data_IF_992071806061
#
_entry.id   IF_992071806061
#
_cell.length_a   1.000
_cell.length_b   1.000
_cell.length_c   1.000
_cell.angle_alpha   90.00
_cell.angle_beta   90.00
_cell.angle_gamma   90.00
#
_symmetry.space_group_name_H-M   'P 1'
#
loop_
_entity.id
_entity.type
_entity.pdbx_description
1 polymer ?
#
# COMPACT_ATOMS: atom_id res chain seq x y z
N UNK A 1 -0.74 1.82 26.02
CA UNK A 1 -1.88 0.72 27.29
C UNK A 1 -3.33 1.15 27.23
N UNK A 2 -3.38 2.30 26.91
CA UNK A 2 -5.03 2.63 26.25
C UNK A 2 -6.33 2.06 25.35
N UNK A 3 -4.87 1.31 24.23
CA UNK A 3 -6.48 0.70 23.32
C UNK A 3 -6.85 -0.66 24.01
N UNK A 4 -6.06 -0.95 25.00
CA UNK A 4 -6.62 -2.60 25.44
C UNK A 4 -7.53 -2.69 26.13
N UNK A 5 -8.22 -1.34 26.89
CA UNK A 5 -9.14 -0.99 27.58
C UNK A 5 -10.55 -0.88 26.55
N UNK A 6 -10.17 -0.06 25.71
CA UNK A 6 -11.45 -0.02 24.80
C UNK A 6 -12.03 -1.62 24.19
N UNK A 7 -11.16 -2.04 24.01
CA UNK A 7 -11.22 -3.64 23.00
C UNK A 7 -12.17 -4.05 24.21
N UNK A 8 -11.41 -4.48 25.52
CA UNK A 8 -12.38 -5.26 26.58
C UNK A 8 -13.82 -4.33 26.93
N UNK A 9 -13.74 -3.25 26.69
CA UNK A 9 -15.05 -2.70 26.91
C UNK A 9 -15.88 -3.11 26.37
N UNK A 10 -15.70 -2.58 24.62
CA UNK A 10 -16.64 -3.36 23.45
C UNK A 10 -16.59 -4.98 23.85
N UNK A 11 -15.50 -5.97 23.90
CA UNK A 11 -16.22 -7.36 24.33
C UNK A 11 -17.28 -7.29 25.03
N UNK A 12 -17.14 -6.70 26.67
CA UNK A 12 -17.84 -7.07 27.58
C UNK A 12 -19.26 -6.26 27.26
N UNK A 13 -19.64 -5.43 26.38
CA UNK A 13 -20.94 -4.84 25.55
C UNK A 13 -21.75 -5.68 24.66
N UNK A 14 -20.43 -6.51 23.82
CA UNK A 14 -21.00 -7.15 23.04
C UNK A 14 -21.46 -8.85 23.82
N UNK A 15 -20.85 -9.23 24.42
CA UNK A 15 -21.12 -10.23 25.15
C UNK A 15 -22.58 -9.99 26.42
N UNK A 16 -22.64 -9.06 26.42
CA UNK A 16 -23.78 -8.57 27.45
C UNK A 16 -24.78 -8.19 26.60
N UNK A 17 -24.91 -7.51 25.05
CA UNK A 17 -25.51 -7.69 24.13
C UNK A 17 -26.30 -8.87 23.67
N UNK A 18 -25.28 -9.74 23.66
CA UNK A 18 -25.97 -10.85 23.24
C UNK A 18 -26.61 -12.05 23.86
N UNK A 19 -25.87 -11.72 25.59
CA UNK A 19 -26.80 -12.16 26.56
C UNK A 19 -28.17 -12.07 27.09
N UNK A 20 -28.55 -10.64 26.64
CA UNK A 20 -29.91 -9.63 26.37
C UNK A 20 -30.46 -10.47 25.65
N UNK A 21 -30.02 -10.20 23.93
CA UNK A 21 -30.92 -11.21 22.64
C UNK A 21 -31.65 -12.20 23.01
N UNK A 22 -30.15 -13.56 23.38
CA UNK A 22 -30.76 -14.77 23.83
C UNK A 22 -32.03 -14.54 25.00
N UNK A 23 -31.81 -13.89 25.98
CA UNK A 23 -32.80 -14.07 26.85
C UNK A 23 -34.54 -13.77 26.60
N UNK A 24 -33.97 -12.55 25.48
CA UNK A 24 -35.08 -11.90 24.65
C UNK A 24 -35.95 -13.23 23.98
N UNK A 25 -35.50 -13.87 23.04
CA UNK A 25 -36.02 -15.02 22.53
C UNK A 25 -36.41 -16.24 23.60
N UNK A 26 -35.46 -16.32 24.29
CA UNK A 26 -36.00 -17.29 25.11
C UNK A 26 -37.38 -17.09 25.94
N UNK A 27 -37.94 -16.02 26.49
CA UNK A 27 -39.12 -14.89 27.07
C UNK A 27 -40.06 -15.10 25.81
N UNK A 28 -40.14 -15.14 24.20
CA UNK A 28 -40.62 -14.73 23.52
C UNK A 28 -41.04 -16.08 23.29
N UNK A 29 -40.08 -17.70 22.63
CA UNK A 29 -40.46 -18.41 22.81
C UNK A 29 -40.96 -19.66 23.35
N UNK A 30 -40.33 -19.17 24.81
CA UNK A 30 -40.87 -20.61 25.98
C UNK A 30 -40.56 -21.76 25.73
N UNK A 31 -40.15 -21.61 24.43
CA UNK A 31 -39.76 -23.39 24.28
C UNK A 31 -38.12 -23.41 24.11
N UNK A 32 -37.13 -24.07 24.77
CA UNK A 32 -35.59 -24.65 24.75
C UNK A 32 -35.40 -25.51 23.96
N UNK A 33 -36.19 -26.02 23.34
CA UNK A 33 -35.96 -27.46 22.45
C UNK A 33 -35.27 -26.11 20.92
N UNK A 34 -36.12 -25.13 20.79
CA UNK A 34 -36.36 -24.55 19.44
C UNK A 34 -34.91 -23.64 19.65
N UNK A 35 -34.40 -22.93 20.62
CA UNK A 35 -32.85 -22.76 21.25
C UNK A 35 -31.98 -23.11 20.89
N UNK A 36 -32.19 -24.46 21.13
CA UNK A 36 -31.00 -25.84 21.22
C UNK A 36 -30.71 -25.78 19.51
N UNK A 37 -31.23 -25.90 18.44
CA UNK A 37 -31.25 -26.24 17.43
C UNK A 37 -30.80 -25.02 16.60
N UNK A 38 -31.22 -24.02 16.94
CA UNK A 38 -30.70 -22.97 16.20
C UNK A 38 -28.91 -22.35 17.11
N UNK A 39 -28.84 -22.97 17.96
CA UNK A 39 -27.35 -22.55 18.79
C UNK A 39 -26.61 -23.57 18.28
N UNK A 40 -26.59 -24.99 18.26
CA UNK A 40 -25.95 -25.87 17.52
C UNK A 40 -25.87 -25.50 15.85
N UNK A 41 -26.70 -24.42 15.05
CA UNK A 41 -26.74 -24.15 13.84
C UNK A 41 -25.36 -22.57 13.89
N UNK A 42 -25.64 -22.28 14.64
CA UNK A 42 -24.44 -21.00 14.84
C UNK A 42 -23.64 -21.62 15.09
N UNK A 43 -22.79 -22.02 16.12
CA UNK A 43 -21.90 -22.56 16.29
C UNK A 43 -20.99 -23.55 15.34
N UNK A 44 -21.69 -23.99 14.45
CA UNK A 44 -21.37 -25.18 13.42
C UNK A 44 -21.57 -23.90 12.24
N UNK A 45 -21.74 -23.01 12.32
CA UNK A 45 -21.73 -21.66 10.96
C UNK A 45 -20.27 -20.75 11.23
N UNK A 46 -20.43 -20.77 12.94
CA UNK A 46 -19.17 -19.76 13.29
C UNK A 46 -17.38 -20.17 12.28
N UNK A 47 -17.38 -21.79 11.84
CA UNK A 47 -16.47 -22.14 11.01
C UNK A 47 -16.02 -21.39 9.58
N UNK A 48 -17.37 -21.01 9.22
CA UNK A 48 -16.86 -20.86 7.89
C UNK A 48 -16.97 -19.04 8.06
N UNK A 49 -17.80 -18.50 8.97
CA UNK A 49 -17.82 -16.97 9.19
C UNK A 49 -16.52 -16.71 9.99
N UNK A 50 -15.52 -17.41 10.80
CA UNK A 50 -13.86 -17.51 11.06
C UNK A 50 -12.89 -17.85 9.72
N UNK A 51 -13.37 -17.78 9.14
CA UNK A 51 -13.14 -18.92 7.35
C UNK A 51 -13.03 -16.87 6.83
N UNK A 52 -14.55 -17.00 6.70
CA UNK A 52 -14.47 -15.70 5.40
C UNK A 52 -14.32 -14.62 5.71
N UNK A 53 -14.25 -13.91 6.78
CA UNK A 53 -13.59 -12.91 7.67
C UNK A 53 -12.23 -13.00 8.02
N UNK A 54 -11.37 -13.81 7.75
CA UNK A 54 -9.90 -13.97 7.81
C UNK A 54 -9.95 -13.80 6.79
N UNK A 55 -10.30 -14.47 5.90
CA UNK A 55 -9.38 -14.35 4.51
C UNK A 55 -9.77 -12.73 4.21
N UNK A 56 -10.57 -12.44 3.81
CA UNK A 56 -11.27 -11.12 3.70
C UNK A 56 -9.94 -9.91 4.13
N UNK A 57 -10.09 -10.09 5.62
CA UNK A 57 -9.08 -8.91 6.51
C UNK A 57 -7.59 -9.48 6.37
N UNK A 58 -7.24 -10.95 6.09
CA UNK A 58 -6.44 -11.40 5.48
C UNK A 58 -5.63 -10.60 3.74
N UNK A 59 -6.86 -10.82 3.15
CA UNK A 59 -6.11 -9.88 2.23
C UNK A 59 -6.15 -8.11 1.81
N UNK A 60 -6.79 -7.22 2.65
CA UNK A 60 -6.93 -6.35 2.92
C UNK A 60 -5.72 -5.83 3.48
N UNK A 61 -4.97 -6.73 4.58
CA UNK A 61 -3.59 -6.78 5.26
C UNK A 61 -2.59 -6.19 4.23
N UNK A 62 -2.50 -7.73 3.36
CA UNK A 62 -1.49 -7.98 2.31
C UNK A 62 -1.51 -7.10 1.28
N UNK A 63 -2.83 -6.33 1.14
CA UNK A 63 -3.06 -5.26 -0.10
C UNK A 63 -2.46 -3.97 0.77
N UNK A 64 -2.28 -3.51 1.86
CA UNK A 64 -2.31 -2.50 2.63
C UNK A 64 -0.32 -2.47 2.84
N UNK A 65 -0.30 -3.76 3.09
CA UNK A 65 1.44 -4.39 3.41
C UNK A 65 2.62 -4.23 2.45
N UNK A 66 2.14 -4.18 0.81
CA UNK A 66 2.42 -3.85 -0.82
C UNK A 66 2.64 -2.27 -0.88
N UNK A 67 1.59 -1.61 -0.53
CA UNK A 67 1.49 -0.23 -0.75
C UNK A 67 2.26 0.33 0.00
N UNK A 68 2.67 -0.33 1.40
CA UNK A 68 3.26 0.24 2.26
C UNK A 68 4.88 0.09 1.66
N UNK A 69 5.33 -1.27 1.27
CA UNK A 69 6.82 -1.42 0.98
C UNK A 69 6.60 -0.55 -0.79
N UNK A 70 6.03 -0.13 -1.76
CA UNK A 70 6.20 1.14 -2.55
C UNK A 70 6.33 2.15 -2.11
N UNK A 71 5.81 2.42 -1.02
CA UNK A 71 5.90 3.67 -0.66
C UNK A 71 7.53 4.02 0.16
N UNK A 72 8.26 3.10 0.59
CA UNK A 72 9.39 2.57 1.27
C UNK A 72 10.38 3.45 0.62
N UNK A 73 9.69 2.23 -1.00
CA UNK A 73 11.00 2.39 -2.01
C UNK A 73 10.91 3.24 -2.60
N UNK A 74 9.76 4.37 -2.95
CA UNK A 74 9.84 5.84 -3.33
C UNK A 74 10.52 6.61 -2.77
N UNK A 75 10.45 6.43 -1.35
CA UNK A 75 11.61 7.46 -0.24
C UNK A 75 12.89 6.87 -0.39
N UNK A 76 13.14 5.72 -0.77
CA UNK A 76 14.69 4.96 -0.74
C UNK A 76 15.34 5.71 -1.63
N UNK A 77 14.57 5.59 -3.02
CA UNK A 77 14.49 6.17 -4.17
C UNK A 77 14.73 7.94 -4.45
N UNK A 78 13.71 8.53 -3.30
CA UNK A 78 14.37 9.95 -3.30
C UNK A 78 14.98 10.15 -3.05
N UNK A 79 15.27 9.80 -1.63
CA UNK A 79 16.71 10.22 -1.12
C UNK A 79 17.89 9.76 -1.26
N UNK A 80 18.18 8.65 -2.31
CA UNK A 80 19.02 8.16 -3.43
C UNK A 80 19.28 9.01 -4.49
N UNK A 81 18.47 10.04 -4.75
CA UNK A 81 18.83 11.01 -5.81
C UNK A 81 18.87 12.37 -5.24
N UNK A 82 18.37 12.76 -4.02
CA UNK A 82 18.79 13.66 -3.24
C UNK A 82 20.06 14.06 -2.79
N UNK A 83 20.62 12.90 -2.43
CA UNK A 83 22.00 12.61 -1.85
C UNK A 83 22.95 12.95 -2.74
N UNK A 84 23.02 11.13 -3.80
CA UNK A 84 24.13 10.94 -4.23
C UNK A 84 23.22 11.34 -5.84
N UNK A 85 22.42 10.31 -6.27
CA UNK A 85 22.28 9.78 -7.69
C UNK A 85 22.24 11.42 -8.79
N UNK A 86 21.67 13.04 -8.28
CA UNK A 86 21.90 14.01 -8.95
C UNK A 86 23.44 14.30 -9.39
N UNK A 87 24.41 14.05 -8.26
CA UNK A 87 26.07 14.59 -8.64
C UNK A 87 26.42 12.96 -9.35
N UNK A 88 25.67 12.22 -9.47
CA UNK A 88 26.72 10.86 -10.36
C UNK A 88 25.51 11.00 -11.76
N UNK A 89 24.35 11.64 -12.13
CA UNK A 89 24.07 11.85 -13.37
C UNK A 89 25.03 13.28 -13.83
N UNK A 90 25.05 14.15 -13.06
CA UNK A 90 25.92 15.07 -13.47
C UNK A 90 26.88 14.29 -14.16
N UNK A 91 27.59 14.02 -13.52
CA UNK A 91 29.22 13.29 -13.72
C UNK A 91 29.10 13.04 -14.90
N UNK A 92 27.99 11.93 -15.13
CA UNK A 92 28.01 11.06 -16.42
C UNK A 92 27.57 11.75 -17.37
N UNK A 93 26.60 13.10 -17.19
CA UNK A 93 26.19 13.81 -18.20
C UNK A 93 27.31 14.92 -19.17
N UNK A 94 28.61 15.14 -17.76
CA UNK A 94 29.95 16.13 -18.21
C UNK A 94 30.58 15.16 -19.58
N UNK A 95 30.21 13.90 -18.97
CA UNK A 95 31.53 12.78 -20.18
C UNK A 95 30.79 12.64 -21.56
N UNK A 96 29.19 12.96 -21.81
CA UNK A 96 28.51 12.92 -22.79
C UNK A 96 29.04 14.40 -23.69
N UNK A 97 29.78 13.97 -24.81
CA UNK A 97 29.91 15.02 -25.54
C UNK A 97 28.64 15.86 -26.38
N UNK A 98 27.57 15.44 -26.16
CA UNK A 98 26.26 15.85 -27.02
C UNK A 98 25.32 16.08 -26.32
N UNK A 99 25.61 15.82 -24.57
CA UNK A 99 24.68 16.32 -23.87
C UNK A 99 23.96 17.82 -23.61
N UNK A 100 24.35 18.86 -24.44
CA UNK A 100 24.07 20.12 -24.39
C UNK A 100 22.83 20.13 -25.89
N UNK A 101 22.69 19.25 -26.33
CA UNK A 101 21.89 19.77 -27.43
C UNK A 101 20.54 19.10 -26.68
N UNK A 102 20.69 17.98 -25.55
CA UNK A 102 19.60 17.43 -25.03
C UNK A 102 18.86 18.22 -24.30
N UNK A 103 20.09 19.10 -23.43
CA UNK A 103 20.02 19.58 -21.82
C UNK A 103 18.73 20.83 -22.22
N UNK A 104 18.70 21.40 -22.78
CA UNK A 104 17.39 22.37 -22.69
C UNK A 104 15.87 21.49 -23.13
N UNK A 105 15.56 20.64 -23.58
CA UNK A 105 14.77 19.98 -23.89
C UNK A 105 14.38 19.23 -22.74
N UNK A 106 15.32 18.57 -22.00
CA UNK A 106 15.43 18.02 -19.91
C UNK A 106 15.07 19.44 -19.28
N UNK A 107 14.55 20.54 -19.64
CA UNK A 107 14.27 21.36 -18.29
C UNK A 107 12.96 21.06 -18.31
N UNK A 108 12.44 20.37 -17.26
CA UNK A 108 11.19 19.92 -16.87
C UNK A 108 10.61 21.43 -15.90
N UNK A 109 9.48 21.77 -16.24
CA UNK A 109 8.78 23.00 -16.19
C UNK A 109 7.26 22.60 -15.63
N UNK A 110 6.35 23.70 -14.81
CA UNK A 110 4.88 23.17 -14.90
C UNK A 110 4.31 22.89 -15.44
N UNK A 111 4.35 23.26 -16.74
CA UNK A 111 3.85 22.83 -18.20
C UNK A 111 3.74 21.66 -18.66
N UNK A 112 4.84 20.53 -18.15
CA UNK A 112 5.06 19.59 -18.16
C UNK A 112 3.73 18.61 -18.59
N UNK A 113 2.73 17.99 -19.34
CA UNK A 113 1.69 17.00 -18.94
C UNK A 113 2.83 15.81 -18.79
N UNK A 114 1.93 14.61 -18.48
CA UNK A 114 2.47 12.95 -18.73
C UNK A 114 2.70 12.72 -19.87
N UNK A 115 2.13 12.95 -20.76
CA UNK A 115 2.65 12.99 -22.02
C UNK A 115 3.75 13.46 -22.56
N UNK A 116 4.01 14.45 -22.31
CA UNK A 116 5.09 15.20 -23.00
C UNK A 116 6.78 14.39 -22.23
N UNK A 117 6.43 14.12 -21.32
CA UNK A 117 7.28 13.34 -20.03
C UNK A 117 7.98 12.00 -20.71
N UNK A 118 6.48 11.36 -21.26
CA UNK A 118 6.33 10.57 -22.26
C UNK A 118 7.03 10.08 -23.51
N UNK A 119 6.52 11.07 -23.49
CA UNK A 119 7.26 11.37 -25.26
C UNK A 119 8.90 11.61 -25.29
N UNK A 120 9.50 12.03 -24.10
CA UNK A 120 10.86 13.21 -23.63
C UNK A 120 11.45 11.39 -23.28
N UNK A 121 11.09 10.95 -22.47
CA UNK A 121 11.44 9.42 -21.93
C UNK A 121 11.77 8.66 -23.56
N UNK A 122 10.46 8.61 -24.42
CA UNK A 122 11.31 7.76 -25.89
C UNK A 122 12.23 8.36 -26.67
N UNK A 123 12.65 9.61 -26.80
CA UNK A 123 13.33 10.47 -26.99
C UNK A 123 14.60 9.89 -26.43
N UNK A 124 14.52 10.03 -25.38
CA UNK A 124 16.19 9.30 -24.92
C UNK A 124 16.26 7.78 -24.81
N UNK A 125 15.44 7.30 -25.04
CA UNK A 125 15.82 5.94 -25.37
C UNK A 125 16.15 5.50 -26.62
N UNK A 126 16.17 6.33 -27.46
CA UNK A 126 16.54 6.45 -28.79
C UNK A 126 18.10 7.18 -29.12
N UNK A 127 18.27 8.01 -27.94
CA UNK A 127 19.38 8.48 -28.19
C UNK A 127 20.71 7.91 -27.96
N UNK A 128 21.87 7.53 -29.33
CA UNK A 128 22.74 7.79 -28.80
C UNK A 128 23.61 7.99 -27.73
N UNK A 129 23.94 7.46 -26.41
CA UNK A 129 24.90 7.93 -25.73
C UNK A 129 26.54 7.92 -26.01
N UNK A 130 27.39 8.67 -26.28
CA UNK A 130 28.51 8.12 -26.49
C UNK A 130 29.48 8.82 -25.20
N UNK A 131 30.41 8.07 -24.68
CA UNK A 131 31.30 8.30 -23.18
C UNK A 131 32.80 8.53 -23.46
N UNK A 132 33.17 9.94 -23.94
CA UNK A 132 34.48 9.87 -24.42
C UNK A 132 35.05 10.43 -22.66
N UNK A 133 36.03 9.76 -22.63
CA UNK A 133 36.80 9.29 -21.56
C UNK A 133 37.45 10.17 -21.02
N UNK A 134 38.20 11.12 -22.28
CA UNK A 134 39.07 12.31 -22.03
C UNK A 134 37.97 13.71 -21.69
N UNK A 135 36.83 13.34 -21.47
CA UNK A 135 36.19 14.48 -20.74
C UNK A 135 35.56 14.14 -19.14
N UNK A 136 36.24 13.20 -19.30
CA UNK A 136 35.12 12.38 -17.65
C UNK A 136 36.45 12.76 -16.99
N UNK A 137 37.15 13.95 -16.08
CA UNK A 137 37.52 14.12 -15.29
C UNK A 137 37.09 13.49 -13.89
N UNK A 138 37.86 12.36 -13.68
CA UNK A 138 38.00 11.73 -12.67
C UNK A 138 38.79 11.84 -11.45
#
# INVERSE_FOLDING_TARGET
MKHFKWQLILGVILVFLSAVSYFIHYVIFRDAHHIFIYLVGDIAFVFIEVLLVTMIIHEVLAMREKKLILEKLNIVIGSFFSEVGKDLIKLFSTCDPDVGKIRQELIVTEKWSDKQFLDMSNHLKRYSHDIDMAKCDL
#
